data_IF_890316735316
#
_entry.id   IF_890316735316
#
_cell.length_a   1.000
_cell.length_b   1.000
_cell.length_c   1.000
_cell.angle_alpha   90.00
_cell.angle_beta   90.00
_cell.angle_gamma   90.00
#
_symmetry.space_group_name_H-M   'P 1'
#
loop_
_entity.id
_entity.type
_entity.pdbx_description
1 polymer ?
#
# COMPACT_ATOMS: atom_id res chain seq x y z
N UNK A 1 45.27 -29.72 -24.84
CA UNK A 1 45.98 -28.53 -23.65
C UNK A 1 45.10 -27.50 -23.99
N UNK A 2 44.06 -27.02 -22.84
CA UNK A 2 43.16 -26.02 -22.75
C UNK A 2 44.48 -25.08 -22.77
N UNK A 3 44.33 -23.62 -23.80
CA UNK A 3 45.01 -22.65 -23.85
C UNK A 3 44.92 -21.81 -22.87
N UNK A 4 45.60 -20.76 -21.58
CA UNK A 4 46.00 -20.27 -20.92
C UNK A 4 44.50 -19.51 -21.60
N UNK A 5 44.49 -19.20 -23.22
CA UNK A 5 43.52 -17.57 -23.09
C UNK A 5 42.09 -18.55 -23.64
N UNK A 6 41.60 -19.66 -23.36
CA UNK A 6 40.20 -20.30 -23.08
C UNK A 6 40.15 -20.23 -21.79
N UNK A 7 40.58 -19.80 -20.91
CA UNK A 7 40.98 -20.16 -19.63
C UNK A 7 40.49 -18.96 -19.14
N UNK A 8 40.65 -17.84 -19.64
CA UNK A 8 40.43 -16.35 -19.58
C UNK A 8 39.28 -15.97 -20.13
N UNK A 9 38.58 -16.60 -20.97
CA UNK A 9 37.26 -16.61 -21.65
C UNK A 9 36.25 -17.19 -21.05
N UNK A 10 36.49 -18.17 -20.46
CA UNK A 10 35.59 -19.19 -19.65
C UNK A 10 35.31 -18.13 -18.26
N UNK A 11 36.57 -17.62 -17.82
CA UNK A 11 36.56 -16.86 -16.42
C UNK A 11 35.38 -15.09 -16.61
N UNK A 12 35.63 -15.25 -17.49
CA UNK A 12 34.96 -13.68 -17.68
C UNK A 12 33.81 -13.96 -17.79
N UNK A 13 33.11 -14.94 -18.84
CA UNK A 13 31.93 -15.67 -18.84
C UNK A 13 31.51 -15.98 -17.76
N UNK A 14 32.06 -16.95 -17.06
CA UNK A 14 31.51 -17.41 -15.37
C UNK A 14 31.15 -16.09 -14.38
N UNK A 15 32.17 -15.55 -14.67
CA UNK A 15 32.26 -13.70 -13.75
C UNK A 15 30.49 -13.38 -14.04
N UNK A 16 30.16 -12.95 -15.06
CA UNK A 16 29.44 -12.23 -15.53
C UNK A 16 28.17 -13.23 -14.83
N UNK A 17 27.46 -14.06 -15.30
CA UNK A 17 26.95 -15.10 -15.27
C UNK A 17 26.69 -15.45 -13.65
N UNK A 18 27.95 -15.32 -13.20
CA UNK A 18 27.85 -15.43 -11.46
C UNK A 18 27.11 -14.12 -10.57
N UNK A 19 27.86 -13.29 -11.32
CA UNK A 19 27.66 -11.64 -10.81
C UNK A 19 26.29 -11.42 -11.08
N UNK A 20 25.32 -12.22 -12.50
CA UNK A 20 23.71 -11.74 -12.26
C UNK A 20 23.08 -12.63 -12.09
N UNK A 21 23.57 -13.75 -11.66
CA UNK A 21 23.11 -15.21 -11.04
C UNK A 21 22.57 -14.81 -9.88
N UNK A 22 23.60 -14.75 -8.71
CA UNK A 22 23.64 -14.21 -7.82
C UNK A 22 22.75 -12.85 -7.34
N UNK A 23 22.90 -12.09 -7.96
CA UNK A 23 21.92 -11.03 -7.99
C UNK A 23 20.25 -11.23 -8.59
N UNK A 24 20.25 -12.30 -9.42
CA UNK A 24 19.09 -12.40 -10.04
C UNK A 24 18.10 -13.03 -8.92
N UNK A 25 18.82 -13.84 -7.60
CA UNK A 25 17.80 -14.49 -6.47
C UNK A 25 17.19 -13.35 -6.05
N UNK A 26 16.83 -11.70 -6.35
CA UNK A 26 16.67 -10.86 -5.57
C UNK A 26 15.03 -10.77 -6.22
N UNK A 27 14.84 -11.10 -7.46
CA UNK A 27 13.47 -11.64 -8.10
C UNK A 27 12.06 -11.75 -7.09
N UNK A 28 12.58 -12.83 -6.21
CA UNK A 28 11.65 -13.37 -4.88
C UNK A 28 11.51 -12.07 -3.92
N UNK A 29 12.19 -11.25 -3.92
CA UNK A 29 11.89 -10.37 -3.11
C UNK A 29 11.44 -9.19 -3.26
N UNK A 30 11.55 -8.70 -4.41
CA UNK A 30 10.52 -7.87 -5.05
C UNK A 30 8.91 -8.44 -5.41
N UNK A 31 8.79 -9.82 -5.65
CA UNK A 31 7.45 -10.16 -5.73
C UNK A 31 7.05 -10.06 -4.55
N UNK A 32 7.58 -10.24 -3.37
CA UNK A 32 7.14 -10.06 -1.66
C UNK A 32 7.02 -8.87 -1.42
N UNK A 33 7.44 -8.27 -1.83
CA UNK A 33 7.06 -6.20 -1.69
C UNK A 33 5.95 -6.39 -3.11
N UNK A 34 5.60 -6.93 -4.41
CA UNK A 34 4.87 -6.53 -5.18
C UNK A 34 3.93 -7.05 -4.21
N UNK A 35 3.43 -8.65 -3.90
CA UNK A 35 2.43 -9.19 -3.51
C UNK A 35 1.86 -8.40 -2.26
N UNK A 36 2.52 -7.50 -1.05
CA UNK A 36 1.78 -7.01 0.00
C UNK A 36 1.64 -5.76 -0.28
N UNK A 37 1.99 -5.27 -1.08
CA UNK A 37 1.75 -3.84 -1.55
C UNK A 37 0.16 -3.93 -2.61
N UNK A 38 0.12 -5.01 -3.30
CA UNK A 38 -1.34 -5.16 -3.38
C UNK A 38 -2.41 -5.69 -2.61
N UNK A 39 -2.05 -6.41 -1.56
CA UNK A 39 -2.64 -6.62 -0.40
C UNK A 39 -2.93 -5.47 0.20
N UNK A 40 -2.36 -4.63 1.02
CA UNK A 40 -2.54 -3.46 1.46
C UNK A 40 -3.16 -2.40 0.38
N UNK A 41 -3.58 -2.53 -1.23
CA UNK A 41 -4.23 -1.83 -1.67
C UNK A 41 -5.96 -2.53 -1.83
N UNK A 42 -6.51 -3.95 -1.89
CA UNK A 42 -7.19 -4.51 -1.71
C UNK A 42 -7.98 -4.26 -0.71
N UNK A 43 -7.00 -4.28 0.94
CA UNK A 43 -7.28 -4.29 2.27
C UNK A 43 -8.32 -2.75 2.69
N UNK A 44 -7.30 -1.87 1.48
CA UNK A 44 -7.72 -0.61 1.79
C UNK A 44 -8.73 -0.36 1.32
N UNK A 45 -8.64 -0.93 -0.43
CA UNK A 45 -10.49 -0.94 -0.75
C UNK A 45 -11.89 -1.41 0.08
N UNK A 46 -11.42 -2.28 0.27
CA UNK A 46 -12.75 -3.70 1.44
C UNK A 46 -12.28 -2.20 2.86
N UNK A 47 -12.10 -1.88 3.25
CA UNK A 47 -12.46 -1.01 4.84
C UNK A 47 -12.87 -0.12 3.89
N UNK A 48 -12.71 0.95 2.96
CA UNK A 48 -13.06 1.83 2.33
C UNK A 48 -14.84 1.76 1.58
N UNK A 49 -14.83 0.82 1.39
CA UNK A 49 -16.67 0.16 1.36
C UNK A 49 -17.00 -0.22 2.34
N UNK A 50 -16.38 -0.95 3.13
CA UNK A 50 -17.31 -1.11 4.65
C UNK A 50 -17.70 -0.56 5.16
N UNK A 51 -16.71 0.82 5.38
CA UNK A 51 -16.99 2.18 6.05
C UNK A 51 -18.04 2.91 5.20
N UNK A 52 -18.17 2.86 4.17
CA UNK A 52 -19.30 3.43 3.09
C UNK A 52 -20.39 2.61 3.44
N UNK A 53 -20.66 1.84 3.46
CA UNK A 53 -21.79 0.90 3.69
C UNK A 53 -22.50 0.59 4.78
N UNK A 54 -21.39 0.74 5.99
CA UNK A 54 -21.87 1.28 7.29
C UNK A 54 -22.88 2.83 7.92
N UNK A 55 -22.51 3.77 7.17
CA UNK A 55 -22.86 4.81 6.95
C UNK A 55 -23.73 4.94 6.45
N UNK A 56 -24.01 4.17 5.49
CA UNK A 56 -25.24 4.36 4.32
C UNK A 56 -26.78 3.42 5.43
N UNK A 57 -25.97 2.46 6.56
CA UNK A 57 -27.21 1.82 6.75
C UNK A 57 -27.13 2.46 8.36
N UNK A 58 -26.25 3.19 8.81
CA UNK A 58 -26.76 4.34 9.69
C UNK A 58 -27.90 5.39 9.23
N UNK A 59 -27.44 6.03 8.12
CA UNK A 59 -28.39 6.83 7.41
C UNK A 59 -29.73 6.27 7.26
N UNK A 60 -29.93 5.21 6.52
CA UNK A 60 -31.11 4.24 6.05
C UNK A 60 -32.13 4.02 7.78
N UNK A 61 -31.44 3.90 8.56
CA UNK A 61 -32.37 3.67 10.29
C UNK A 61 -32.34 5.39 10.88
N UNK A 62 -31.64 6.14 10.32
CA UNK A 62 -31.70 7.31 11.51
C UNK A 62 -33.25 7.83 11.44
N UNK A 63 -34.27 7.66 10.94
CA UNK A 63 -35.45 7.90 10.96
C UNK A 63 -36.17 6.92 11.75
N UNK A 64 -35.64 5.94 11.98
CA UNK A 64 -35.90 5.17 12.84
C UNK A 64 -35.56 5.31 14.53
N UNK A 65 -34.29 5.47 14.42
CA UNK A 65 -33.62 5.97 15.95
C UNK A 65 -33.96 7.28 16.47
N UNK A 66 -34.85 8.20 15.22
CA UNK A 66 -35.41 9.40 16.10
C UNK A 66 -36.51 8.80 16.82
N UNK A 67 -37.51 8.43 16.15
CA UNK A 67 -38.48 7.82 16.77
C UNK A 67 -39.03 6.91 17.85
N UNK A 68 -37.69 6.67 18.72
CA UNK A 68 -37.26 5.99 19.64
C UNK A 68 -36.71 6.46 20.76
N UNK A 69 -37.02 8.27 20.74
CA UNK A 69 -36.85 9.41 21.24
C UNK A 69 -38.28 10.07 21.60
N UNK A 70 -38.33 9.94 22.76
CA UNK A 70 -39.88 10.79 23.48
C UNK A 70 -39.31 11.84 24.52
N UNK A 71 -40.57 12.70 24.51
CA UNK A 71 -40.37 13.04 26.13
C UNK A 71 -41.33 13.56 26.89
N UNK A 72 -41.01 13.99 28.05
CA UNK A 72 -42.56 14.08 29.05
C UNK A 72 -42.31 15.68 29.65
N UNK A 73 -43.07 15.86 29.53
CA UNK A 73 -42.98 17.52 30.79
C UNK A 73 -43.63 17.66 31.57
N UNK A 74 -43.48 18.10 33.02
CA UNK A 74 -44.36 17.77 34.41
C UNK A 74 -43.38 19.61 34.79
N UNK A 75 -44.74 20.17 35.08
CA UNK A 75 -44.43 21.71 35.61
C UNK A 75 -43.06 22.66 34.37
N UNK A 76 -42.29 22.91 34.48
CA UNK A 76 -40.95 23.57 34.10
C UNK A 76 -40.06 22.44 33.24
N UNK A 77 -40.02 21.38 34.07
CA UNK A 77 -39.36 20.60 33.66
C UNK A 77 -39.72 19.71 32.91
N UNK A 78 -38.36 19.31 31.72
CA UNK A 78 -38.34 17.93 30.79
C UNK A 78 -37.68 16.91 31.00
N UNK A 79 -38.07 15.94 30.94
CA UNK A 79 -37.23 14.79 30.48
C UNK A 79 -37.67 14.31 28.94
N UNK A 80 -36.04 13.70 29.13
CA UNK A 80 -35.82 12.89 27.56
C UNK A 80 -35.68 11.44 27.62
N UNK A 81 -36.40 10.67 27.00
CA UNK A 81 -36.21 9.62 26.83
C UNK A 81 -35.68 9.16 25.52
N UNK A 82 -35.00 7.64 25.74
CA UNK A 82 -34.69 6.85 24.41
C UNK A 82 -34.82 5.41 24.73
N UNK A 83 -35.92 4.69 24.30
CA UNK A 83 -36.24 3.31 24.19
C UNK A 83 -36.98 3.24 25.50
N UNK A 84 -37.64 4.42 26.10
CA UNK A 84 -38.00 3.96 27.48
C UNK A 84 -36.88 4.11 28.65
N UNK A 85 -36.01 5.00 28.71
CA UNK A 85 -34.86 4.76 29.66
C UNK A 85 -34.48 6.28 29.76
N UNK A 86 -34.86 7.52 30.56
CA UNK A 86 -34.22 8.42 30.83
C UNK A 86 -32.81 8.54 30.86
N UNK A 87 -32.72 9.54 29.72
CA UNK A 87 -31.06 10.29 28.88
C UNK A 87 -30.81 11.87 29.49
N UNK A 88 -31.82 12.20 29.82
CA UNK A 88 -31.78 13.87 30.11
C UNK A 88 -32.48 14.39 30.89
N UNK A 89 -32.58 15.45 31.99
CA UNK A 89 -33.51 16.05 32.83
C UNK A 89 -33.26 17.84 32.76
N UNK A 90 -34.15 18.53 32.80
CA UNK A 90 -33.31 19.90 32.93
C UNK A 90 -34.83 20.88 32.50
N UNK A 91 -34.43 21.87 32.63
CA UNK A 91 -35.43 23.00 31.83
C UNK A 91 -35.27 23.07 30.42
N UNK A 92 -36.72 23.81 29.74
CA UNK A 92 -36.87 23.75 28.59
C UNK A 92 -35.66 24.95 27.54
N UNK A 93 -35.70 25.39 28.93
CA UNK A 93 -34.70 26.53 28.13
C UNK A 93 -33.22 26.15 28.07
N UNK A 94 -32.75 25.07 28.89
CA UNK A 94 -31.30 24.53 28.82
C UNK A 94 -31.03 23.47 27.83
N UNK A 95 -32.03 23.02 27.39
CA UNK A 95 -32.13 21.53 26.25
C UNK A 95 -31.62 21.96 24.78
N UNK A 96 -29.69 22.05 25.06
CA UNK A 96 -29.08 21.69 23.28
C UNK A 96 -28.47 20.63 23.56
N UNK A 97 -28.20 19.36 24.02
CA UNK A 97 -27.71 18.96 24.21
C UNK A 97 -27.16 17.48 22.73
N UNK A 98 -26.15 16.49 23.05
CA UNK A 98 -25.95 15.47 22.12
C UNK A 98 -26.07 14.64 23.36
N UNK A 99 -26.43 13.62 22.56
CA UNK A 99 -26.79 12.43 23.03
C UNK A 99 -25.93 10.57 22.07
N UNK A 100 -25.03 10.53 22.69
CA UNK A 100 -24.86 8.97 21.65
C UNK A 100 -25.35 7.79 21.79
N UNK A 101 -25.87 7.43 20.83
CA UNK A 101 -26.92 6.39 20.95
C UNK A 101 -25.94 5.07 20.42
N UNK A 102 -26.00 3.75 21.55
CA UNK A 102 -24.67 2.63 21.03
C UNK A 102 -24.38 2.21 19.68
N UNK A 103 -24.10 2.10 19.22
CA UNK A 103 -24.00 2.08 17.71
C UNK A 103 -24.42 2.57 16.42
N UNK A 104 -24.76 3.42 16.85
CA UNK A 104 -25.36 4.52 15.61
C UNK A 104 -24.97 6.08 15.59
N UNK A 105 -24.69 6.47 16.76
CA UNK A 105 -23.53 7.27 17.16
C UNK A 105 -24.40 8.86 17.62
N UNK A 106 -24.09 9.84 17.50
CA UNK A 106 -24.82 11.21 17.92
C UNK A 106 -26.08 11.69 17.37
N UNK A 107 -26.57 12.12 18.27
CA UNK A 107 -27.90 12.05 18.12
C UNK A 107 -28.44 13.60 18.64
N UNK A 108 -28.80 15.08 18.11
CA UNK A 108 -28.72 16.06 18.79
C UNK A 108 -29.93 16.58 18.76
N UNK A 109 -30.13 16.89 20.63
CA UNK A 109 -30.91 17.28 20.97
C UNK A 109 -31.52 18.79 21.19
N UNK A 110 -32.76 19.13 20.81
CA UNK A 110 -32.78 20.55 20.64
C UNK A 110 -33.95 21.45 20.60
N UNK A 111 -34.38 22.23 21.18
CA UNK A 111 -35.70 22.97 21.15
C UNK A 111 -35.89 23.64 20.01
N UNK A 112 -36.95 23.89 19.16
CA UNK A 112 -37.79 24.36 18.15
C UNK A 112 -38.97 24.90 18.40
N UNK A 113 -39.25 26.08 17.38
CA UNK A 113 -40.63 26.78 17.41
C UNK A 113 -41.91 25.85 17.44
N UNK A 114 -42.28 24.31 17.06
CA UNK A 114 -42.70 23.26 16.96
C UNK A 114 -42.52 22.17 18.16
N UNK A 115 -41.68 22.92 18.89
CA UNK A 115 -41.41 21.52 19.93
C UNK A 115 -39.78 21.15 20.24
N UNK A 116 -39.51 19.96 21.07
CA UNK A 116 -38.45 19.52 21.31
C UNK A 116 -37.83 18.47 19.81
N UNK A 117 -36.79 18.73 19.03
CA UNK A 117 -36.32 18.26 18.09
C UNK A 117 -35.31 17.04 18.39
N UNK A 118 -35.41 16.25 18.03
CA UNK A 118 -33.89 15.26 17.67
C UNK A 118 -33.31 15.07 16.36
N UNK A 119 -32.55 15.01 15.85
CA UNK A 119 -31.72 15.08 14.60
C UNK A 119 -30.23 14.39 14.45
N UNK A 120 -30.36 13.97 13.58
CA UNK A 120 -28.63 12.89 13.11
C UNK A 120 -28.93 12.56 11.38
N UNK A 121 -28.12 13.00 10.72
CA UNK A 121 -27.89 12.79 9.55
C UNK A 121 -28.37 13.24 8.65
N UNK A 122 -28.78 14.61 8.52
CA UNK A 122 -29.78 15.58 7.85
C UNK A 122 -31.08 15.08 8.39
N UNK A 123 -31.69 14.08 8.93
CA UNK A 123 -32.98 13.60 9.20
C UNK A 123 -33.21 14.93 10.61
N UNK A 124 -34.36 15.42 11.07
CA UNK A 124 -34.98 16.19 12.39
C UNK A 124 -36.25 15.17 12.47
N UNK A 125 -36.61 14.98 13.57
CA UNK A 125 -38.18 15.18 14.03
C UNK A 125 -38.67 15.26 15.34
N UNK A 126 -39.81 16.29 15.76
CA UNK A 126 -40.60 16.67 16.43
C UNK A 126 -40.75 15.29 17.57
N UNK A 127 -40.43 15.38 18.39
CA UNK A 127 -40.57 14.50 19.74
C UNK A 127 -41.78 14.38 20.10
N UNK A 128 -42.58 12.88 20.05
CA UNK A 128 -43.80 13.13 20.58
C UNK A 128 -43.56 12.30 22.54
N UNK A 129 -44.70 12.62 22.91
CA UNK A 129 -44.65 12.26 24.51
C UNK A 129 -44.95 10.49 24.39
N UNK A 130 -44.89 9.95 23.62
CA UNK A 130 -44.91 8.41 23.18
C UNK A 130 -43.57 7.87 22.37
N UNK A 131 -42.65 7.25 22.55
CA UNK A 131 -41.80 6.21 21.61
C UNK A 131 -42.37 5.08 21.11
N UNK A 132 -42.48 4.81 19.61
CA UNK A 132 -42.80 3.78 19.23
C UNK A 132 -41.89 2.09 19.31
N UNK A 133 -42.17 1.76 20.20
CA UNK A 133 -41.68 0.49 21.28
C UNK A 133 -41.31 -0.49 19.68
N UNK A 134 -42.30 -0.83 18.47
CA UNK A 134 -42.64 -1.67 17.79
C UNK A 134 -41.07 -1.39 16.93
N UNK A 135 -40.83 -0.27 16.71
CA UNK A 135 -38.91 0.14 16.18
C UNK A 135 -37.68 -0.30 16.71
N UNK A 136 -37.79 -0.76 18.20
CA UNK A 136 -36.69 -1.17 18.76
C UNK A 136 -35.99 -2.12 18.35
N UNK A 137 -36.57 -3.51 18.03
CA UNK A 137 -35.73 -4.40 17.42
C UNK A 137 -35.43 -4.26 16.39
N UNK A 138 -35.57 -3.42 15.51
CA UNK A 138 -35.35 -3.37 13.83
C UNK A 138 -34.15 -2.38 14.52
N UNK A 139 -34.16 -1.30 15.23
CA UNK A 139 -32.70 -0.50 15.36
C UNK A 139 -32.31 -1.28 15.89
N UNK A 140 -32.36 -1.89 16.69
CA UNK A 140 -31.19 -3.18 17.61
C UNK A 140 -30.69 -4.24 16.63
N UNK A 141 -31.64 -4.73 15.70
CA UNK A 141 -31.07 -5.41 14.73
C UNK A 141 -29.75 -4.76 13.80
N UNK A 142 -30.58 -3.54 13.45
CA UNK A 142 -29.44 -2.92 12.57
C UNK A 142 -28.10 -2.39 13.48
N UNK A 143 -28.42 -1.95 14.44
CA UNK A 143 -27.18 -1.12 15.37
C UNK A 143 -26.22 -2.48 15.72
N UNK A 144 -26.63 -3.54 16.25
CA UNK A 144 -25.80 -4.92 15.88
C UNK A 144 -25.13 -5.43 14.50
N UNK A 145 -25.82 -5.35 13.30
CA UNK A 145 -25.11 -5.64 12.33
C UNK A 145 -24.21 -4.58 11.87
N UNK A 146 -24.03 -3.16 12.66
CA UNK A 146 -23.14 -1.85 11.91
C UNK A 146 -22.19 -2.09 13.06
N UNK A 147 -22.48 -2.76 14.06
CA UNK A 147 -21.26 -2.92 15.58
C UNK A 147 -20.44 -3.84 14.97
N UNK A 148 -20.89 -5.17 14.14
CA UNK A 148 -20.08 -6.56 13.70
C UNK A 148 -19.28 -6.27 12.40
N UNK A 149 -19.93 -4.94 11.71
CA UNK A 149 -19.34 -4.65 10.68
C UNK A 149 -17.99 -3.53 10.84
N UNK A 150 -18.25 -2.53 12.25
CA UNK A 150 -17.47 -2.16 12.70
C UNK A 150 -15.76 -2.66 13.04
N UNK A 151 -16.31 -3.76 14.05
CA UNK A 151 -15.48 -4.47 14.77
C UNK A 151 -14.74 -5.44 13.51
N UNK A 152 -15.00 -5.96 12.31
CA UNK A 152 -14.29 -5.79 11.30
C UNK A 152 -13.52 -5.34 10.78
N UNK A 153 -14.17 -4.26 10.11
CA UNK A 153 -12.92 -2.69 9.83
C UNK A 153 -11.99 -2.73 11.25
N UNK A 154 -12.08 -2.96 12.24
CA UNK A 154 -10.98 -2.32 13.16
C UNK A 154 -9.97 -3.39 13.23
N UNK A 155 -10.47 -4.79 13.07
CA UNK A 155 -9.32 -5.82 12.58
C UNK A 155 -8.53 -5.42 11.77
N UNK A 156 -9.26 -5.20 10.32
CA UNK A 156 -8.63 -5.20 8.83
C UNK A 156 -7.95 -3.77 8.64
N UNK A 157 -7.42 -2.42 9.76
CA UNK A 157 -6.92 -1.44 9.78
C UNK A 157 -5.45 -1.51 10.67
N UNK A 158 -6.06 -3.04 11.98
CA UNK A 158 -4.92 -3.39 12.23
C UNK A 158 -4.18 -4.00 11.36
N UNK A 159 -4.84 -4.84 10.29
CA UNK A 159 -3.72 -5.77 9.53
C UNK A 159 -3.14 -5.01 8.35
N UNK A 160 -4.17 -4.19 7.83
CA UNK A 160 -3.20 -2.93 7.22
C UNK A 160 -2.20 -2.62 7.81
N UNK A 161 -2.13 -1.82 8.93
CA UNK A 161 -1.14 -1.46 9.78
C UNK A 161 0.75 -2.20 9.66
N UNK A 162 0.05 -3.48 10.12
CA UNK A 162 1.33 -4.81 10.04
C UNK A 162 1.87 -4.92 8.83
N UNK A 163 0.78 -4.84 7.86
CA UNK A 163 1.15 -4.87 6.43
C UNK A 163 2.46 -3.84 5.90
N UNK A 164 1.78 -2.68 6.30
CA UNK A 164 2.86 -1.41 5.86
C UNK A 164 3.69 -1.46 6.65
N UNK A 165 3.88 -1.81 7.45
CA UNK A 165 5.11 -1.84 8.18
C UNK A 165 6.09 -3.01 8.02
N UNK A 166 5.41 -4.34 7.56
CA UNK A 166 5.93 -5.21 6.49
C UNK A 166 6.42 -5.05 5.47
N UNK A 167 5.82 -4.25 4.48
CA UNK A 167 6.27 -3.69 3.36
C UNK A 167 7.21 -2.90 3.81
N UNK A 168 7.26 -1.90 4.97
CA UNK A 168 8.72 -0.94 5.44
C UNK A 168 9.80 -1.23 5.46
N UNK A 169 10.34 -3.15 6.23
CA UNK A 169 10.66 -4.06 6.69
C UNK A 169 11.63 -4.63 4.89
N UNK A 170 10.66 -5.09 4.10
CA UNK A 170 11.25 -5.41 3.14
C UNK A 170 11.72 -5.04 2.42
N UNK A 171 11.08 -3.33 1.49
CA UNK A 171 11.29 -2.67 1.15
C UNK A 171 12.96 -2.13 1.15
N UNK A 172 13.10 -1.61 2.07
CA UNK A 172 14.57 -1.24 2.91
C UNK A 172 15.63 -2.02 2.79
N UNK A 173 15.37 -3.42 2.44
CA UNK A 173 16.53 -4.49 3.16
C UNK A 173 17.95 -3.59 2.16
N UNK A 174 18.84 -4.07 2.55
CA UNK A 174 20.28 -3.80 2.43
C UNK A 174 20.43 -4.28 0.96
N UNK A 175 19.79 -5.99 0.80
CA UNK A 175 19.52 -6.57 -0.06
C UNK A 175 19.32 -5.96 -1.30
N UNK A 176 18.29 -5.00 -0.93
CA UNK A 176 17.88 -4.56 -2.33
C UNK A 176 18.91 -3.30 -2.92
N UNK A 177 19.71 -3.10 -2.03
CA UNK A 177 21.03 -1.76 -2.52
C UNK A 177 21.55 -2.77 -3.67
N UNK A 178 22.35 -3.95 -2.83
CA UNK A 178 23.24 -4.83 -3.57
C UNK A 178 22.94 -5.17 -5.02
N UNK A 179 20.98 -5.53 -5.45
CA UNK A 179 20.89 -6.02 -6.44
C UNK A 179 21.01 -4.90 -7.84
N UNK A 180 20.81 -2.88 -6.85
CA UNK A 180 21.08 -2.34 -8.12
C UNK A 180 22.23 -1.77 -8.14
N UNK A 181 23.71 -2.29 -7.44
CA UNK A 181 24.76 -2.27 -8.05
C UNK A 181 25.80 -3.80 -8.68
N UNK A 182 25.01 -4.22 -9.18
CA UNK A 182 24.72 -5.52 -9.86
C UNK A 182 25.70 -4.98 -11.52
N UNK A 183 25.18 -4.02 -11.81
CA UNK A 183 25.67 -3.40 -13.49
C UNK A 183 27.29 -2.70 -13.42
N UNK A 184 27.33 -2.19 -12.31
CA UNK A 184 28.47 -1.42 -12.00
C UNK A 184 29.60 -2.24 -11.50
N UNK A 185 29.07 -3.25 -10.00
CA UNK A 185 30.06 -4.42 -10.04
C UNK A 185 30.51 -5.31 -10.80
N UNK A 186 29.84 -5.56 -11.68
CA UNK A 186 29.98 -6.31 -12.96
C UNK A 186 31.16 -5.85 -14.24
N UNK A 187 30.70 -4.46 -14.50
CA UNK A 187 31.93 -3.54 -15.51
C UNK A 187 33.40 -3.75 -14.75
N UNK A 188 33.09 -3.17 -13.03
CA UNK A 188 34.37 -3.04 -12.51
C UNK A 188 35.12 -4.66 -12.21
N UNK A 189 34.22 -5.75 -12.31
CA UNK A 189 35.07 -7.16 -12.39
C UNK A 189 35.50 -7.32 -13.98
N UNK A 190 34.30 -6.63 -14.65
CA UNK A 190 35.23 -7.16 -16.09
C UNK A 190 36.66 -6.47 -16.83
N UNK A 191 36.59 -4.83 -16.24
CA UNK A 191 38.01 -4.00 -16.15
C UNK A 191 38.73 -5.30 -15.33
N UNK A 192 39.02 -5.22 -14.05
CA UNK A 192 40.29 -6.01 -13.37
C UNK A 192 40.25 -6.94 -14.13
N UNK A 193 39.74 -8.54 -14.52
CA UNK A 193 39.97 -9.26 -15.47
C UNK A 193 40.44 -9.15 -16.64
N UNK A 194 40.03 -8.02 -17.29
CA UNK A 194 41.06 -7.72 -18.55
C UNK A 194 42.07 -7.53 -18.08
N UNK A 195 42.53 -6.19 -17.27
CA UNK A 195 44.18 -5.86 -16.68
C UNK A 195 44.72 -7.09 -16.35
N UNK A 196 44.49 -7.87 -16.01
CA UNK A 196 44.77 -9.17 -15.50
C UNK A 196 45.37 -10.61 -16.93
N UNK A 197 44.44 -10.62 -17.65
CA UNK A 197 44.55 -11.08 -18.65
C UNK A 197 44.84 -10.80 -20.13
N UNK A 198 44.76 -9.75 -20.50
CA UNK A 198 45.05 -8.61 -21.71
C UNK A 198 44.68 -7.21 -21.73
N UNK A 199 45.78 -6.66 -21.27
CA UNK A 199 45.96 -5.30 -21.33
C UNK A 199 45.51 -4.59 -22.51
N UNK A 200 45.87 -5.46 -23.57
CA UNK A 200 45.69 -4.29 -25.21
C UNK A 200 43.86 -4.63 -25.24
N UNK A 201 43.45 -5.98 -25.03
CA UNK A 201 41.79 -5.94 -25.08
C UNK A 201 41.33 -4.80 -24.03
N UNK A 202 41.61 -4.70 -22.83
CA UNK A 202 41.37 -3.26 -22.25
C UNK A 202 41.25 -2.38 -22.54
N UNK A 203 41.69 -1.69 -23.59
CA UNK A 203 41.48 -0.78 -24.04
C UNK A 203 40.84 -0.37 -25.08
N UNK A 204 40.65 -1.45 -26.26
CA UNK A 204 39.34 -1.85 -26.69
C UNK A 204 38.03 -2.60 -25.65
N UNK A 205 37.85 -2.23 -24.73
CA UNK A 205 36.72 -3.11 -23.93
C UNK A 205 36.34 -1.44 -23.31
N UNK A 206 37.26 -0.41 -23.28
CA UNK A 206 37.08 0.80 -22.32
C UNK A 206 36.18 1.77 -23.47
N UNK A 207 36.59 1.20 -24.44
CA UNK A 207 36.51 2.56 -25.68
C UNK A 207 34.76 2.26 -26.28
N UNK A 208 34.59 0.61 -26.09
CA UNK A 208 33.77 0.57 -26.00
C UNK A 208 32.73 0.77 -25.52
N UNK A 209 32.73 1.08 -24.30
CA UNK A 209 31.81 1.45 -22.84
C UNK A 209 31.80 2.35 -22.80
N UNK A 210 33.28 3.19 -23.18
CA UNK A 210 32.53 4.77 -23.30
C UNK A 210 31.97 5.28 -24.45
N UNK A 211 31.91 4.23 -25.71
CA UNK A 211 31.12 4.67 -26.57
C UNK A 211 29.66 5.62 -26.56
N UNK A 212 29.33 6.77 -26.58
CA UNK A 212 28.29 7.39 -26.67
C UNK A 212 26.92 6.58 -27.22
N UNK A 213 27.04 5.66 -27.98
CA UNK A 213 25.82 5.09 -28.26
C UNK A 213 25.91 3.85 -27.72
N UNK A 214 26.73 3.46 -26.72
CA UNK A 214 26.37 2.63 -25.54
C UNK A 214 26.39 2.41 -24.36
N UNK A 215 27.07 4.12 -24.25
CA UNK A 215 26.65 4.63 -22.64
C UNK A 215 25.91 5.20 -22.05
N UNK A 216 25.09 6.09 -23.45
CA UNK A 216 23.85 6.58 -22.96
C UNK A 216 22.83 5.85 -22.73
N UNK A 217 22.32 5.10 -23.52
CA UNK A 217 21.36 3.85 -23.52
C UNK A 217 21.12 3.22 -21.80
N UNK A 218 22.73 2.81 -22.15
CA UNK A 218 22.94 1.93 -20.57
C UNK A 218 22.74 2.89 -19.57
N UNK A 219 23.04 3.87 -19.18
CA UNK A 219 22.82 4.87 -18.54
C UNK A 219 21.48 5.38 -18.22
N UNK A 220 20.27 5.73 -19.08
CA UNK A 220 18.89 5.18 -19.45
C UNK A 220 18.12 4.37 -18.85
N UNK A 221 18.29 2.99 -19.33
CA UNK A 221 18.40 2.15 -18.46
C UNK A 221 18.18 1.83 -17.45
N UNK A 222 19.86 2.29 -16.61
CA UNK A 222 20.09 1.85 -15.49
C UNK A 222 18.92 2.77 -14.65
N UNK A 223 19.03 4.09 -15.20
CA UNK A 223 17.96 5.38 -14.19
C UNK A 223 17.03 4.71 -13.94
N UNK A 224 16.35 4.14 -15.11
CA UNK A 224 15.01 3.30 -15.17
C UNK A 224 14.84 2.50 -14.10
N UNK A 225 16.00 1.82 -14.20
CA UNK A 225 15.69 0.34 -13.14
C UNK A 225 15.80 0.96 -12.13
N UNK A 226 16.37 1.69 -11.20
CA UNK A 226 16.37 2.46 -10.00
C UNK A 226 15.11 3.05 -9.95
N UNK A 227 14.78 4.02 -10.56
CA UNK A 227 13.56 4.67 -10.59
C UNK A 227 12.44 3.69 -10.18
N UNK A 228 12.00 2.43 -10.78
CA UNK A 228 11.16 1.49 -10.58
C UNK A 228 11.53 0.73 -9.86
N UNK A 229 12.42 0.62 -9.28
CA UNK A 229 12.41 0.13 -8.03
C UNK A 229 12.48 0.76 -6.95
N UNK A 230 12.70 1.83 -7.06
CA UNK A 230 12.55 2.85 -6.03
C UNK A 230 11.11 3.36 -5.66
N UNK A 231 10.14 3.94 -6.71
CA UNK A 231 8.55 3.33 -6.59
C UNK A 231 7.86 1.93 -6.02
N UNK A 232 8.42 0.54 -6.12
CA UNK A 232 8.27 -0.48 -6.02
C UNK A 232 8.43 -0.54 -4.48
N UNK A 233 9.60 -0.18 -4.00
CA UNK A 233 10.18 -0.27 -2.82
C UNK A 233 9.06 0.88 -1.78
N UNK A 234 8.93 2.01 -2.63
CA UNK A 234 7.42 2.79 -1.62
C UNK A 234 6.05 2.33 -1.82
N UNK A 235 5.68 1.27 -2.50
CA UNK A 235 4.73 0.53 -2.27
C UNK A 235 3.76 0.62 -3.65
N UNK A 236 4.10 1.33 -4.97
CA UNK A 236 4.00 1.45 -5.95
C UNK A 236 3.39 0.20 -6.78
N UNK A 237 2.76 -0.23 -7.36
CA UNK A 237 2.25 -1.33 -8.35
C UNK A 237 2.89 -0.94 -8.98
N UNK A 238 3.99 -2.00 -9.93
CA UNK A 238 4.94 -1.78 -10.81
C UNK A 238 5.02 -2.71 -11.35
N UNK A 239 4.94 -3.33 -12.68
CA UNK A 239 5.11 -4.40 -13.13
C UNK A 239 6.71 -4.51 -13.20
N UNK A 240 6.89 -6.12 -12.73
CA UNK A 240 7.91 -6.97 -12.24
C UNK A 240 8.66 -7.49 -13.87
N UNK A 241 7.81 -7.26 -14.37
CA UNK A 241 8.30 -8.12 -15.76
C UNK A 241 9.01 -7.13 -16.26
N UNK A 242 8.67 -5.61 -16.21
CA UNK A 242 9.44 -4.32 -17.00
C UNK A 242 11.14 -4.17 -15.97
N UNK A 243 10.63 -4.53 -14.69
CA UNK A 243 12.00 -4.41 -13.60
C UNK A 243 12.88 -5.93 -14.26
N UNK A 244 12.75 -6.75 -14.68
CA UNK A 244 13.14 -7.68 -14.76
C UNK A 244 14.27 -7.30 -16.14
N UNK A 245 13.31 -7.09 -17.30
CA UNK A 245 13.46 -6.66 -18.42
C UNK A 245 14.68 -5.99 -18.43
N UNK A 246 14.52 -4.48 -17.78
CA UNK A 246 15.97 -3.17 -17.62
C UNK A 246 16.84 -4.18 -16.79
N UNK A 247 17.00 -4.62 -16.02
CA UNK A 247 17.92 -5.54 -15.54
C UNK A 247 18.53 -6.50 -16.40
N UNK A 248 18.05 -7.17 -16.96
CA UNK A 248 18.50 -8.12 -17.98
C UNK A 248 19.24 -7.18 -18.89
N UNK A 249 18.96 -6.04 -19.52
CA UNK A 249 19.33 -4.98 -20.04
C UNK A 249 20.52 -4.41 -19.49
N UNK A 250 20.85 -4.22 -18.68
CA UNK A 250 21.91 -3.62 -17.74
C UNK A 250 23.47 -4.52 -17.99
N UNK A 251 23.04 -6.09 -18.25
CA UNK A 251 24.25 -7.04 -18.59
C UNK A 251 25.01 -6.87 -19.75
N UNK A 252 24.44 -6.39 -20.86
CA UNK A 252 25.08 -5.71 -22.26
C UNK A 252 26.57 -5.02 -21.98
N UNK A 253 26.80 -4.37 -21.70
CA UNK A 253 27.86 -3.75 -21.09
C UNK A 253 29.03 -5.05 -21.00
N UNK A 254 28.90 -5.32 -19.74
CA UNK A 254 29.31 -6.67 -19.28
C UNK A 254 29.74 -7.54 -19.77
N UNK A 255 28.66 -8.22 -21.24
CA UNK A 255 29.16 -9.25 -22.36
C UNK A 255 29.52 -8.85 -23.17
N UNK A 256 30.03 -7.29 -23.49
CA UNK A 256 31.01 -6.82 -24.83
C UNK A 256 32.46 -7.13 -24.38
N UNK A 257 32.89 -7.78 -23.24
CA UNK A 257 34.31 -8.04 -22.77
C UNK A 257 34.13 -9.34 -23.48
N UNK A 258 33.76 -10.16 -23.04
CA UNK A 258 33.61 -12.14 -23.66
C UNK A 258 33.51 -11.72 -25.07
N UNK A 259 32.62 -10.88 -25.68
CA UNK A 259 32.48 -10.90 -27.28
C UNK A 259 33.57 -10.47 -27.95
N UNK A 260 34.15 -9.14 -27.19
CA UNK A 260 35.57 -9.16 -27.58
C UNK A 260 36.29 -9.97 -27.92
N UNK A 261 37.09 -10.72 -26.71
CA UNK A 261 37.84 -11.32 -26.40
C UNK A 261 37.31 -12.90 -27.61
N UNK A 262 36.50 -13.05 -28.00
CA UNK A 262 35.71 -14.42 -28.65
C UNK A 262 36.19 -13.37 -30.07
N UNK A 263 35.72 -12.35 -30.38
CA UNK A 263 36.34 -12.08 -31.79
C UNK A 263 37.55 -11.86 -32.17
N UNK A 264 38.26 -11.34 -31.18
CA UNK A 264 39.77 -11.03 -31.56
C UNK A 264 40.40 -12.53 -32.26
N UNK A 265 39.62 -14.00 -31.34
CA UNK A 265 39.95 -14.85 -31.54
C UNK A 265 39.59 -16.05 -33.12
N UNK A 266 38.33 -15.28 -33.70
CA UNK A 266 38.29 -15.90 -34.74
C UNK A 266 38.86 -15.19 -35.82
N UNK A 267 39.27 -14.17 -35.70
CA UNK A 267 40.12 -13.46 -36.57
C UNK A 267 41.94 -13.30 -36.50
N UNK A 268 42.56 -14.05 -35.57
CA UNK A 268 43.79 -14.64 -35.27
C UNK A 268 43.70 -16.01 -36.04
#
# INVERSE_FOLDING_TARGET
MISEKHIALLIMLLATATVYGIFGSYYHTMENIWRTAKRIEVLKNEIFHLSTRVEEEREAIAPLVLRLFSYSKEDSVIRIYYGGVEIWRGSLSELNTTYNVVNFGEVHLRTSNEGVVAGARGYSYVLNTSYQEEMLHVVEDSARWIHAINDVIRRDEENLTNLKNLLSSISWSPLMFAFLLVPVASIAIQLILLRIFDSSLLRKYIGVILNPYLLLPFLFIYAALILLTVMLNKGDLIPLHAIMALYVLTAIPSLASPVLYLYERIIE
#
